data_IF_598918125044
#
_entry.id   IF_598918125044
#
_cell.length_a   1.000
_cell.length_b   1.000
_cell.length_c   1.000
_cell.angle_alpha   90.00
_cell.angle_beta   90.00
_cell.angle_gamma   90.00
#
_symmetry.space_group_name_H-M   'P 1'
#
loop_
_entity.id
_entity.type
_entity.pdbx_description
1 polymer ?
#
# COMPACT_ATOMS: atom_id res chain seq x y z
N UNK A 1 -7.34 -19.45 23.30
CA UNK A 1 -5.40 -19.23 23.02
C UNK A 1 -5.43 -18.03 22.20
N UNK A 2 -5.15 -16.41 22.44
CA UNK A 2 -4.56 -15.54 21.71
C UNK A 2 -3.75 -15.83 20.69
N UNK A 3 -3.37 -16.10 19.53
CA UNK A 3 -2.24 -15.95 18.78
C UNK A 3 -1.50 -15.02 19.08
N UNK A 4 0.12 -15.42 18.96
CA UNK A 4 1.24 -14.10 18.95
C UNK A 4 0.66 -13.27 18.25
N UNK A 5 1.26 -12.02 18.35
CA UNK A 5 1.50 -10.48 17.22
C UNK A 5 1.87 -11.27 15.86
N UNK A 6 3.32 -12.09 15.96
CA UNK A 6 3.92 -12.17 14.57
C UNK A 6 2.94 -13.58 14.26
N UNK A 7 2.25 -13.98 14.81
CA UNK A 7 1.34 -15.02 13.94
C UNK A 7 0.45 -14.66 13.29
N UNK A 8 -0.26 -13.75 13.77
CA UNK A 8 -1.87 -12.92 12.95
C UNK A 8 -1.19 -11.97 11.91
N UNK A 9 0.26 -11.54 12.36
CA UNK A 9 0.30 -10.47 11.27
C UNK A 9 0.74 -11.22 10.24
N UNK A 10 1.66 -12.71 10.29
CA UNK A 10 2.04 -14.01 9.09
C UNK A 10 0.69 -14.11 8.31
N UNK A 11 -0.04 -14.70 8.93
CA UNK A 11 -1.54 -15.29 8.66
C UNK A 11 -2.09 -14.43 7.66
N UNK A 12 -2.71 -13.06 8.18
CA UNK A 12 -3.12 -11.63 7.31
C UNK A 12 -2.55 -11.37 6.43
N UNK A 13 -0.42 -11.65 6.35
CA UNK A 13 -0.25 -11.19 4.78
C UNK A 13 -0.78 -12.68 3.93
N UNK A 14 -0.44 -13.61 4.45
CA UNK A 14 -1.05 -14.40 3.47
C UNK A 14 -2.06 -14.44 2.90
N UNK A 15 -3.63 -14.02 3.80
CA UNK A 15 -4.75 -14.09 3.24
C UNK A 15 -4.55 -12.44 2.39
N UNK A 16 -4.04 -11.52 2.69
CA UNK A 16 -4.48 -10.07 1.94
C UNK A 16 -3.38 -10.46 0.49
N UNK A 17 -2.37 -11.42 0.70
CA UNK A 17 -2.10 -11.96 -0.71
C UNK A 17 -2.65 -12.88 -1.86
N UNK A 18 -3.54 -13.39 -1.22
CA UNK A 18 -4.23 -14.80 -1.78
C UNK A 18 -5.63 -13.54 -2.49
N UNK A 19 -6.21 -13.15 -1.77
CA UNK A 19 -7.80 -11.88 -1.59
C UNK A 19 -7.08 -11.01 -3.02
N UNK A 20 -5.81 -10.57 -2.97
CA UNK A 20 -5.30 -9.31 -4.05
C UNK A 20 -5.41 -10.05 -5.48
N UNK A 21 -4.77 -11.14 -5.20
CA UNK A 21 -4.32 -12.24 -6.65
C UNK A 21 -5.82 -12.79 -7.02
N UNK A 22 -6.83 -13.11 -6.46
CA UNK A 22 -8.17 -13.81 -6.75
C UNK A 22 -8.65 -12.51 -7.21
N UNK A 23 -8.42 -10.96 -7.22
CA UNK A 23 -9.28 -10.25 -7.64
C UNK A 23 -8.91 -9.41 -8.51
N UNK A 24 -7.75 -9.47 -8.55
CA UNK A 24 -7.06 -8.77 -10.01
C UNK A 24 -6.39 -9.51 -10.51
N UNK A 25 -5.84 -10.60 -10.13
CA UNK A 25 -5.07 -11.49 -10.93
C UNK A 25 -3.56 -11.28 -10.85
N UNK A 26 -3.27 -10.43 -9.65
CA UNK A 26 -1.70 -9.82 -9.49
C UNK A 26 -1.48 -10.03 -8.62
N UNK A 27 -0.23 -10.63 -7.91
CA UNK A 27 0.17 -10.78 -6.85
C UNK A 27 0.84 -9.68 -6.48
N UNK A 28 0.94 -8.91 -5.49
CA UNK A 28 2.08 -8.12 -4.41
C UNK A 28 2.61 -8.38 -4.92
N UNK A 29 3.69 -7.81 -4.56
CA UNK A 29 5.73 -7.78 -4.57
C UNK A 29 5.62 -8.22 -3.06
N UNK A 30 5.42 -7.59 -2.08
CA UNK A 30 5.67 -7.56 -0.80
C UNK A 30 4.40 -6.99 -0.23
N UNK A 31 4.15 -7.98 1.47
CA UNK A 31 3.48 -7.42 2.18
C UNK A 31 3.48 -7.18 3.29
N UNK A 32 3.45 -5.75 4.47
CA UNK A 32 3.65 -5.48 5.40
C UNK A 32 2.87 -5.95 6.55
N UNK A 33 2.79 -6.41 7.26
CA UNK A 33 1.25 -6.42 8.41
C UNK A 33 1.78 -5.91 9.90
N UNK A 34 1.26 -4.41 9.98
CA UNK A 34 1.70 -4.13 11.59
C UNK A 34 0.74 -4.32 12.59
N UNK A 35 0.67 -5.41 13.56
CA UNK A 35 -0.71 -5.83 14.32
C UNK A 35 -0.60 -5.22 15.50
N UNK A 36 -1.25 -4.38 16.45
CA UNK A 36 -1.19 -4.49 17.96
C UNK A 36 -2.44 -4.82 18.58
N UNK A 37 -3.03 -4.44 19.35
CA UNK A 37 -3.97 -5.16 19.98
C UNK A 37 -5.60 -4.36 19.61
N UNK A 38 -5.64 -3.38 19.34
CA UNK A 38 -6.53 -2.32 18.38
C UNK A 38 -6.50 -1.95 17.12
N UNK A 39 -5.32 -2.08 16.43
CA UNK A 39 -5.05 -1.80 15.30
C UNK A 39 -4.10 -2.79 14.12
N UNK A 40 -4.94 -3.01 13.32
CA UNK A 40 -4.02 -3.85 12.09
C UNK A 40 -3.82 -2.88 10.92
N UNK A 41 -2.81 -3.16 10.45
CA UNK A 41 -2.14 -2.21 9.05
C UNK A 41 -1.69 -2.86 8.36
N UNK A 42 -2.11 -3.07 6.82
CA UNK A 42 -1.95 -4.48 5.97
C UNK A 42 -1.35 -3.29 4.81
N UNK A 43 0.12 -3.64 4.30
CA UNK A 43 0.59 -2.46 3.28
C UNK A 43 0.93 -3.60 2.08
N UNK A 44 -0.25 -3.57 1.26
CA UNK A 44 0.75 -4.24 0.05
C UNK A 44 1.39 -3.55 -0.84
N UNK A 45 2.52 -4.28 -0.91
CA UNK A 45 3.55 -2.99 -2.01
C UNK A 45 3.34 -3.41 -3.79
N UNK A 46 3.78 -2.73 -4.40
CA UNK A 46 3.29 -2.99 -5.55
C UNK A 46 2.07 -3.88 -6.53
N UNK A 47 0.90 -3.51 -5.82
CA UNK A 47 0.06 -4.08 -5.78
C UNK A 47 -1.15 -3.77 -7.07
N UNK A 48 -0.89 -2.66 -7.48
CA UNK A 48 -1.59 -2.71 -8.69
C UNK A 48 -0.77 -3.62 -10.09
N UNK A 49 -1.93 -4.01 -11.10
CA UNK A 49 -1.49 -3.97 -11.95
C UNK A 49 -0.55 -3.10 -13.29
N UNK A 50 0.20 -3.97 -14.21
CA UNK A 50 0.86 -3.27 -15.17
C UNK A 50 -0.38 -2.31 -16.21
N UNK A 51 -1.63 -2.80 -16.15
CA UNK A 51 -2.67 -1.65 -16.64
C UNK A 51 -3.24 -0.92 -15.93
N UNK A 52 -3.54 -0.64 -14.45
CA UNK A 52 -3.60 0.14 -13.77
C UNK A 52 -2.38 1.00 -13.47
N UNK A 53 -1.52 0.53 -13.78
CA UNK A 53 -0.13 1.30 -13.50
C UNK A 53 -0.08 2.54 -14.09
N UNK A 54 -0.30 2.05 -15.79
CA UNK A 54 -0.77 2.73 -17.39
C UNK A 54 -1.26 3.40 -16.82
N UNK A 55 -3.10 3.20 -16.74
CA UNK A 55 -3.70 4.14 -16.23
C UNK A 55 -3.75 5.46 -15.70
N UNK A 56 -3.16 4.76 -14.41
CA UNK A 56 -2.18 5.83 -13.47
C UNK A 56 -1.86 6.94 -13.46
N UNK A 57 -1.03 7.22 -15.11
CA UNK A 57 0.10 8.03 -15.31
C UNK A 57 -0.93 9.14 -15.84
N UNK A 58 -2.11 9.12 -15.48
CA UNK A 58 -3.09 10.57 -15.87
C UNK A 58 -3.55 10.39 -14.49
N UNK A 59 -3.66 12.35 -14.11
CA UNK A 59 -4.83 12.34 -12.99
C UNK A 59 -6.10 11.63 -12.90
N UNK A 60 -7.05 11.60 -13.94
CA UNK A 60 -7.84 10.89 -14.15
C UNK A 60 -7.87 9.55 -14.06
N UNK A 61 -6.80 9.06 -14.65
CA UNK A 61 -6.62 7.45 -14.58
C UNK A 61 -6.52 6.79 -12.96
N UNK A 62 -5.21 8.20 -12.54
CA UNK A 62 -5.38 7.89 -11.08
C UNK A 62 -6.49 7.81 -10.02
N UNK A 63 -7.41 8.90 -10.45
CA UNK A 63 -8.91 8.67 -9.59
C UNK A 63 -9.00 7.73 -9.86
N UNK A 64 -9.03 6.88 -10.97
CA UNK A 64 -10.04 5.91 -11.49
C UNK A 64 -9.47 4.30 -10.70
N UNK A 65 -8.42 4.58 -10.49
CA UNK A 65 -7.78 3.54 -9.92
C UNK A 65 -7.62 3.75 -8.61
N UNK A 66 -7.85 4.49 -7.72
CA UNK A 66 -8.12 4.89 -6.48
C UNK A 66 -9.59 4.38 -6.12
N UNK A 67 -10.76 4.59 -6.96
CA UNK A 67 -11.97 4.51 -6.64
C UNK A 67 -12.67 2.82 -7.07
N UNK A 68 -11.79 2.17 -8.27
CA UNK A 68 -11.71 1.25 -8.04
C UNK A 68 -11.58 0.11 -6.82
N UNK A 69 -10.36 0.25 -6.72
CA UNK A 69 -9.54 -0.16 -5.35
C UNK A 69 -10.78 0.13 -3.89
N UNK A 70 -11.13 1.33 -4.02
CA UNK A 70 -11.77 1.66 -2.43
C UNK A 70 -12.87 0.55 -2.51
N UNK A 71 -13.90 0.74 -3.89
CA UNK A 71 -15.03 -0.16 -4.23
C UNK A 71 -14.55 -1.76 -3.75
N UNK A 72 -13.74 -2.09 -4.54
CA UNK A 72 -12.93 -3.24 -4.50
C UNK A 72 -13.03 -3.48 -2.64
N UNK A 73 -12.20 -2.50 -2.01
CA UNK A 73 -12.16 -2.70 -0.34
C UNK A 73 -13.11 -2.78 0.02
N UNK A 74 -14.97 -2.30 0.04
CA UNK A 74 -15.79 -1.46 0.42
C UNK A 74 -16.26 -3.17 0.12
N UNK A 75 -16.35 -3.86 -0.98
CA UNK A 75 -17.14 -4.94 -1.18
C UNK A 75 -16.47 -6.31 -0.46
N UNK A 76 -15.01 -6.06 0.24
CA UNK A 76 -14.76 -7.68 0.80
C UNK A 76 -13.84 -7.56 1.32
N UNK A 77 -13.78 -6.62 2.48
CA UNK A 77 -13.07 -6.30 3.60
C UNK A 77 -13.35 -7.24 4.64
N UNK A 78 -14.84 -7.70 4.69
CA UNK A 78 -15.64 -8.50 5.80
C UNK A 78 -14.44 -10.00 5.66
N UNK A 79 -13.75 -9.94 4.59
CA UNK A 79 -12.91 -11.43 4.90
C UNK A 79 -12.00 -11.61 6.02
N UNK A 80 -11.09 -9.79 6.06
CA UNK A 80 -10.21 -9.53 6.61
C UNK A 80 -11.05 -9.37 8.20
N UNK A 81 -11.60 -8.55 8.05
CA UNK A 81 -12.31 -8.49 9.24
C UNK A 81 -12.98 -9.48 10.22
N UNK A 82 -13.40 -10.32 9.76
CA UNK A 82 -13.66 -11.81 9.98
C UNK A 82 -12.60 -12.59 10.56
N UNK A 83 -11.54 -13.18 9.60
CA UNK A 83 -10.23 -12.99 9.92
C UNK A 83 -9.09 -12.78 11.20
N UNK A 84 -9.66 -10.62 11.56
CA UNK A 84 -9.01 -10.54 12.29
C UNK A 84 -9.51 -10.77 13.80
N UNK A 85 -10.94 -10.91 13.71
CA UNK A 85 -11.59 -10.97 15.04
C UNK A 85 -11.56 -12.67 15.26
N UNK A 86 -11.49 -13.52 14.54
CA UNK A 86 -10.66 -15.19 14.75
C UNK A 86 -9.41 -15.01 15.18
N UNK A 87 -9.01 -14.28 15.31
CA UNK A 87 -7.10 -14.44 15.25
C UNK A 87 -7.21 -13.44 17.13
N UNK A 88 -7.82 -12.50 16.96
CA UNK A 88 -7.29 -11.08 17.98
C UNK A 88 -8.26 -11.38 18.67
N UNK A 89 -10.06 -11.84 18.52
CA UNK A 89 -11.08 -12.28 19.83
C UNK A 89 -11.76 -10.76 19.32
N UNK A 90 -11.18 -9.44 18.58
CA UNK A 90 -11.49 -7.95 18.64
C UNK A 90 -12.27 -8.30 17.21
N UNK A 91 -13.56 -7.48 17.65
CA UNK A 91 -14.21 -6.90 16.37
C UNK A 91 -13.52 -5.58 16.01
N UNK A 92 -13.61 -5.72 14.55
CA UNK A 92 -13.10 -4.53 13.78
C UNK A 92 -14.71 -3.59 13.69
N UNK A 93 -14.33 -2.53 14.24
CA UNK A 93 -15.03 -1.03 14.15
C UNK A 93 -15.34 -0.43 12.82
N UNK A 94 -13.59 0.22 12.60
CA UNK A 94 -13.49 1.06 11.36
C UNK A 94 -12.49 0.59 10.37
N UNK A 95 -12.24 0.25 8.88
CA UNK A 95 -11.43 0.20 7.83
C UNK A 95 -11.73 1.34 7.31
N UNK A 96 -10.53 1.47 6.68
CA UNK A 96 -9.97 2.33 5.78
C UNK A 96 -9.00 1.58 4.83
N UNK A 97 -9.10 2.30 3.58
CA UNK A 97 -8.21 2.13 2.37
C UNK A 97 -7.43 3.35 2.01
N UNK A 98 -6.56 3.11 1.66
CA UNK A 98 -5.14 4.21 1.17
C UNK A 98 -4.61 3.57 0.28
N UNK A 99 -4.79 4.22 -1.30
CA UNK A 99 -4.15 4.12 -2.59
C UNK A 99 -3.08 5.12 -2.98
N UNK A 100 -1.95 4.11 -3.47
CA UNK A 100 -0.73 5.33 -3.81
C UNK A 100 -0.59 5.18 -5.03
N UNK A 101 -1.17 5.78 -6.72
CA UNK A 101 -1.29 5.34 -7.82
C UNK A 101 -0.09 5.42 -8.60
N UNK A 102 0.88 6.05 -8.05
CA UNK A 102 3.07 6.33 -8.59
C UNK A 102 3.04 5.23 -8.24
N UNK A 103 3.57 4.53 -7.21
CA UNK A 103 4.33 3.39 -6.54
C UNK A 103 3.14 2.07 -6.77
N UNK A 104 2.09 1.89 -6.97
CA UNK A 104 1.20 1.33 -6.36
C UNK A 104 1.11 0.49 -5.04
N UNK A 105 1.15 1.34 -3.81
CA UNK A 105 1.10 0.80 -3.01
C UNK A 105 -0.54 0.88 -2.69
N UNK A 106 -0.49 -0.23 -1.95
CA UNK A 106 -2.55 0.02 -1.15
C UNK A 106 -2.17 -0.33 0.44
N UNK A 107 -3.02 0.25 1.00
CA UNK A 107 -2.51 0.28 2.54
C UNK A 107 -4.33 0.02 3.13
N UNK A 108 -4.32 -1.04 3.98
CA UNK A 108 -5.54 -1.01 4.60
C UNK A 108 -5.28 -0.96 6.27
N UNK A 109 -6.37 0.12 6.42
CA UNK A 109 -6.22 -0.12 8.22
C UNK A 109 -7.40 -0.53 9.06
N UNK A 110 -7.35 -1.04 9.79
CA UNK A 110 -8.32 -2.07 10.57
C UNK A 110 -8.28 -1.33 12.14
N UNK A 111 -9.01 -0.87 12.61
CA UNK A 111 -8.93 -0.20 13.93
C UNK A 111 -10.36 -0.85 15.06
N UNK A 112 -10.25 -0.71 16.12
CA UNK A 112 -11.27 -0.69 17.06
C UNK A 112 -11.22 0.24 18.30
N UNK A 113 -11.76 1.28 18.11
CA UNK A 113 -11.34 2.34 19.10
C UNK A 113 -10.56 3.46 18.89
N UNK A 114 -9.19 3.15 18.27
CA UNK A 114 -8.08 3.96 18.16
C UNK A 114 -8.33 4.41 16.59
N UNK A 115 -7.94 5.59 16.98
CA UNK A 115 -7.87 6.84 15.26
C UNK A 115 -6.14 6.46 14.51
N UNK A 116 -6.41 5.76 13.49
CA UNK A 116 -5.01 5.81 13.02
C UNK A 116 -5.20 6.65 11.36
N UNK A 117 -4.01 7.25 11.56
CA UNK A 117 -4.12 8.76 10.20
C UNK A 117 -3.09 8.40 9.10
N UNK A 118 -3.36 8.35 8.60
CA UNK A 118 -2.29 8.25 7.34
C UNK A 118 -2.07 9.12 6.10
N UNK A 119 -0.63 9.66 6.29
CA UNK A 119 -0.37 10.60 5.99
C UNK A 119 0.73 9.98 4.08
N UNK A 120 0.04 10.35 3.33
CA UNK A 120 1.01 9.95 2.12
C UNK A 120 2.02 11.12 2.19
N UNK A 121 3.31 10.60 1.39
CA UNK A 121 4.50 11.60 1.32
C UNK A 121 4.94 11.19 0.00
N UNK A 122 5.23 12.72 -0.61
CA UNK A 122 5.76 12.30 -2.39
C UNK A 122 6.58 11.32 -2.02
N UNK A 123 6.80 10.79 -3.71
CA UNK A 123 8.09 9.87 -4.25
C UNK A 123 9.65 10.67 -3.55
N UNK A 124 10.45 10.15 -3.03
CA UNK A 124 11.73 10.81 -2.88
C UNK A 124 12.33 11.16 -4.47
N UNK A 125 12.43 12.69 -4.64
CA UNK A 125 12.91 13.05 -5.99
C UNK A 125 13.94 12.36 -6.20
N UNK A 126 14.97 12.04 -7.16
CA UNK A 126 15.95 11.72 -7.40
C UNK A 126 16.92 13.10 -7.71
N UNK A 127 17.81 13.33 -6.59
CA UNK A 127 18.68 14.26 -6.81
C UNK A 127 19.49 14.59 -8.37
N UNK A 128 18.66 15.33 -8.94
CA UNK A 128 19.68 15.95 -10.24
C UNK A 128 20.85 15.85 -9.39
N UNK A 129 21.74 14.74 -9.85
CA UNK A 129 23.49 15.10 -10.11
C UNK A 129 23.42 16.13 -11.19
N UNK A 130 23.86 17.45 -10.35
CA UNK A 130 23.92 18.13 -11.72
C UNK A 130 25.59 17.98 -11.59
N UNK A 131 25.51 17.54 -13.25
CA UNK A 131 27.22 17.15 -13.65
C UNK A 131 27.57 18.60 -13.67
N UNK A 132 28.78 18.56 -13.37
CA UNK A 132 29.30 20.47 -13.26
C UNK A 132 30.26 19.71 -14.32
N UNK A 133 29.95 20.20 -15.67
CA UNK A 133 30.70 20.75 -17.10
C UNK A 133 31.66 21.34 -16.77
N UNK A 134 32.59 20.90 -17.38
CA UNK A 134 33.97 20.99 -17.66
C UNK A 134 34.31 22.16 -18.35
N UNK A 135 34.80 23.44 -17.58
CA UNK A 135 35.17 24.58 -18.50
C UNK A 135 36.05 24.16 -19.64
N UNK A 136 35.11 25.16 -20.81
CA UNK A 136 36.48 25.26 -22.07
C UNK A 136 37.79 25.90 -21.74
N UNK A 137 38.69 24.88 -22.38
CA UNK A 137 40.26 25.35 -22.59
C UNK A 137 40.25 26.79 -23.04
N UNK A 138 40.80 27.74 -22.36
CA UNK A 138 41.50 28.95 -22.64
C UNK A 138 43.19 28.81 -22.72
N UNK A 139 43.47 28.17 -23.97
CA UNK A 139 44.61 29.32 -24.87
C UNK A 139 44.13 30.69 -25.66
N UNK A 140 44.59 31.20 -25.17
CA UNK A 140 45.69 31.87 -26.48
C UNK A 140 46.89 32.83 -25.97
N UNK A 141 47.41 32.58 -27.52
CA UNK A 141 49.33 32.29 -28.01
C UNK A 141 49.46 34.29 -27.13
N UNK A 142 51.03 34.62 -26.94
CA UNK A 142 51.40 35.95 -27.24
C UNK A 142 52.86 35.95 -26.32
#
# INVERSE_FOLDING_TARGET
>A
MNASPAAVSKQLAEMALAMQASRTGHTPKAVTVVASDETVVVTLHEALTPAEKILARSEQGASQVEDYHRALFAVSCDELRNEIQRLTGRKVREAAVVVEPATGAIVHAFTSGTVVQIFQLEPHGVATQVSAGVPPSAEPSG
#
